data_IF_148131609542
#
_entry.id   IF_148131609542
#
_cell.length_a   1.000
_cell.length_b   1.000
_cell.length_c   1.000
_cell.angle_alpha   90.00
_cell.angle_beta   90.00
_cell.angle_gamma   90.00
#
_symmetry.space_group_name_H-M   'P 1'
#
loop_
_entity.id
_entity.type
_entity.pdbx_description
1 polymer ?
#
# COMPACT_ATOMS: atom_id res chain seq x y z
N UNK A 1 26.71 34.93 17.20
CA UNK A 1 26.28 34.43 15.59
C UNK A 1 27.31 33.26 16.17
N UNK A 2 26.59 31.59 15.94
CA UNK A 2 27.49 30.78 15.58
C UNK A 2 27.95 30.16 14.42
N UNK A 3 29.27 30.44 14.18
CA UNK A 3 29.63 30.27 12.67
C UNK A 3 29.85 29.16 12.68
N UNK A 4 28.98 28.40 11.57
CA UNK A 4 28.99 27.08 10.62
C UNK A 4 30.35 26.43 10.55
N UNK A 5 30.83 25.20 11.04
CA UNK A 5 32.03 24.92 10.81
C UNK A 5 31.89 24.08 10.07
N UNK A 6 32.86 24.16 9.01
CA UNK A 6 33.76 23.86 7.77
C UNK A 6 33.54 21.92 8.13
N UNK A 7 33.04 21.59 7.67
CA UNK A 7 33.21 19.93 7.92
C UNK A 7 34.67 19.81 7.43
N UNK A 8 35.59 19.09 8.68
CA UNK A 8 37.00 19.09 8.27
C UNK A 8 37.04 18.03 7.74
N UNK A 9 37.31 17.91 6.58
CA UNK A 9 37.48 16.50 5.70
C UNK A 9 39.18 16.28 5.84
N UNK A 10 39.36 14.53 6.27
CA UNK A 10 40.44 13.82 6.47
C UNK A 10 41.05 13.93 5.00
N UNK A 11 42.89 14.09 5.13
CA UNK A 11 43.64 14.00 3.79
C UNK A 11 43.17 13.06 2.94
N UNK A 12 43.72 13.11 1.84
CA UNK A 12 43.59 12.08 0.92
C UNK A 12 44.27 10.98 0.99
N UNK A 13 45.56 11.22 2.02
CA UNK A 13 46.47 9.76 1.95
C UNK A 13 45.80 9.30 3.25
N UNK A 14 45.55 9.87 4.73
CA UNK A 14 44.63 9.16 5.39
C UNK A 14 43.16 8.41 4.62
N UNK A 15 42.59 8.71 3.81
CA UNK A 15 41.48 8.06 3.41
C UNK A 15 41.49 6.97 2.64
N UNK A 16 42.92 6.63 1.95
CA UNK A 16 43.79 5.76 1.53
C UNK A 16 44.15 4.50 2.26
N UNK A 17 43.97 5.05 3.21
CA UNK A 17 44.67 3.72 4.34
C UNK A 17 43.41 2.83 4.30
N UNK A 18 44.40 1.34 4.79
CA UNK A 18 43.19 0.15 4.97
C UNK A 18 42.33 0.36 5.81
N UNK A 19 42.06 0.84 6.90
CA UNK A 19 41.63 1.23 7.83
C UNK A 19 40.00 2.28 7.49
N UNK A 20 40.53 2.97 6.16
CA UNK A 20 39.49 4.04 6.39
C UNK A 20 38.90 3.76 4.88
N UNK A 21 39.40 2.40 4.29
CA UNK A 21 38.39 2.10 2.93
C UNK A 21 37.24 1.99 3.16
N UNK A 22 36.39 1.07 4.20
CA UNK A 22 34.98 1.23 4.10
C UNK A 22 34.64 2.30 4.19
N UNK A 23 34.89 3.43 4.96
CA UNK A 23 34.64 5.15 4.67
C UNK A 23 34.61 5.29 3.67
N UNK A 24 36.06 5.38 2.73
CA UNK A 24 36.46 5.75 2.12
C UNK A 24 34.81 5.37 0.69
N UNK A 25 34.62 4.56 0.56
CA UNK A 25 33.93 3.57 -0.54
C UNK A 25 32.55 4.37 0.18
N UNK A 26 32.19 4.49 1.15
CA UNK A 26 30.95 5.02 1.47
C UNK A 26 30.54 6.08 0.96
N UNK A 27 31.35 6.73 1.04
CA UNK A 27 31.54 8.28 0.29
C UNK A 27 31.39 8.42 -1.06
N UNK A 28 32.42 7.37 -1.45
CA UNK A 28 32.53 7.45 -2.93
C UNK A 28 31.01 7.28 -3.31
N UNK A 29 30.32 5.94 -3.08
CA UNK A 29 28.85 5.91 -3.15
C UNK A 29 27.75 6.57 -3.27
N UNK A 30 27.75 7.66 -2.15
CA UNK A 30 27.10 8.48 -1.80
C UNK A 30 27.21 9.47 -2.68
N UNK A 31 28.45 10.17 -2.96
CA UNK A 31 28.86 11.01 -4.51
C UNK A 31 28.40 10.42 -5.41
N UNK A 32 28.90 9.05 -5.27
CA UNK A 32 28.12 8.45 -7.14
C UNK A 32 26.79 8.44 -6.96
N UNK A 33 26.16 7.96 -5.99
CA UNK A 33 24.66 7.69 -6.01
C UNK A 33 24.14 9.37 -6.02
N UNK A 34 24.30 10.54 -5.46
CA UNK A 34 23.95 11.95 -5.95
C UNK A 34 24.33 12.46 -7.03
N UNK A 35 25.48 12.21 -8.00
CA UNK A 35 25.75 12.52 -9.03
C UNK A 35 24.78 11.88 -9.74
N UNK A 36 24.77 10.85 -9.74
CA UNK A 36 23.63 9.81 -10.72
C UNK A 36 22.04 10.55 -10.69
N UNK A 37 21.81 10.96 -9.50
CA UNK A 37 20.59 11.51 -8.78
C UNK A 37 20.83 12.88 -9.99
N UNK A 38 20.90 13.98 -9.46
CA UNK A 38 21.38 14.88 -10.33
C UNK A 38 21.36 14.86 -12.00
N UNK A 39 22.41 13.77 -12.33
CA UNK A 39 22.07 13.50 -13.79
C UNK A 39 20.36 12.99 -14.56
N UNK A 40 19.66 12.37 -13.51
CA UNK A 40 18.41 11.80 -13.17
C UNK A 40 18.01 13.13 -13.50
N UNK A 41 17.75 14.06 -12.27
CA UNK A 41 17.06 15.17 -12.50
C UNK A 41 17.20 16.09 -13.41
N UNK A 42 18.42 16.25 -14.28
CA UNK A 42 19.03 17.25 -15.16
C UNK A 42 18.07 16.78 -16.42
N UNK A 43 17.93 14.96 -16.90
CA UNK A 43 17.96 13.81 -17.73
C UNK A 43 16.18 13.89 -18.24
N UNK A 44 15.63 13.74 -17.10
CA UNK A 44 14.19 12.85 -16.63
C UNK A 44 13.23 14.23 -17.00
N UNK A 45 12.97 14.88 -18.25
CA UNK A 45 11.81 15.52 -18.50
C UNK A 45 10.26 14.24 -18.16
N UNK A 46 9.64 14.78 -17.48
CA UNK A 46 8.51 13.95 -17.86
C UNK A 46 7.60 14.44 -18.67
N UNK A 47 6.89 14.04 -19.29
CA UNK A 47 5.98 14.80 -20.58
C UNK A 47 4.36 14.14 -20.01
N UNK A 48 3.67 15.41 -19.44
CA UNK A 48 2.25 14.87 -19.09
C UNK A 48 1.38 14.85 -20.47
N UNK A 49 1.43 13.70 -20.85
CA UNK A 49 0.25 13.85 -21.66
C UNK A 49 -1.07 12.94 -21.08
N UNK A 50 -1.90 13.46 -21.47
CA UNK A 50 -2.84 13.27 -20.82
C UNK A 50 -4.02 12.17 -21.42
N UNK A 51 -3.57 11.72 -22.75
CA UNK A 51 -4.18 10.29 -23.58
C UNK A 51 -3.48 9.12 -22.74
N UNK A 52 -2.13 9.21 -22.11
CA UNK A 52 -1.40 7.92 -22.03
C UNK A 52 -1.66 7.84 -20.51
N UNK A 53 -1.90 8.60 -19.58
CA UNK A 53 -2.19 8.62 -18.26
C UNK A 53 -3.29 7.62 -17.73
N UNK A 54 -4.78 7.84 -19.13
CA UNK A 54 -5.66 6.83 -18.76
C UNK A 54 -5.90 5.18 -19.44
N UNK A 55 -4.87 4.73 -20.16
CA UNK A 55 -4.53 3.87 -20.86
C UNK A 55 -3.51 3.02 -20.07
N UNK A 56 -3.85 2.73 -18.71
CA UNK A 56 -2.89 1.61 -17.93
C UNK A 56 -3.24 -0.09 -19.01
N UNK A 57 -2.51 -0.63 -19.04
CA UNK A 57 -3.09 -2.42 -19.75
C UNK A 57 -3.52 -2.77 -18.71
N UNK A 58 -4.80 -2.99 -19.03
CA UNK A 58 -5.62 -3.96 -18.08
C UNK A 58 -4.98 -5.82 -18.32
N UNK A 59 -3.93 -5.95 -19.04
CA UNK A 59 -3.18 -7.33 -19.26
C UNK A 59 -1.94 -7.41 -18.65
N UNK A 60 -1.28 -7.50 -17.76
CA UNK A 60 0.32 -7.58 -17.41
C UNK A 60 0.39 -9.45 -18.40
N UNK A 61 1.45 -8.69 -18.95
CA UNK A 61 2.08 -10.00 -19.54
C UNK A 61 3.69 -10.11 -19.13
N UNK A 62 3.72 -11.51 -18.33
CA UNK A 62 4.58 -11.81 -18.06
C UNK A 62 5.25 -13.70 -18.83
N UNK A 63 6.61 -13.55 -18.94
CA UNK A 63 6.80 -14.56 -19.47
C UNK A 63 7.66 -15.44 -18.25
N UNK A 64 7.68 -15.05 -17.05
CA UNK A 64 7.36 -16.03 -15.60
C UNK A 64 6.36 -16.62 -15.18
N UNK A 65 6.58 -17.97 -14.82
CA UNK A 65 5.56 -18.71 -14.44
C UNK A 65 5.34 -18.59 -13.01
N UNK A 66 6.11 -17.91 -12.41
CA UNK A 66 6.69 -17.70 -11.04
C UNK A 66 5.06 -17.00 -9.76
N UNK A 67 4.62 -16.05 -11.09
CA UNK A 67 3.52 -15.78 -10.26
C UNK A 67 2.23 -17.15 -10.15
N UNK A 68 1.44 -17.92 -11.27
CA UNK A 68 0.77 -18.80 -11.31
C UNK A 68 1.14 -19.80 -10.97
N UNK A 69 2.67 -20.83 -10.58
CA UNK A 69 2.49 -21.87 -9.98
C UNK A 69 3.26 -21.63 -8.55
N UNK A 70 3.10 -20.68 -7.96
CA UNK A 70 3.58 -20.46 -6.52
C UNK A 70 4.52 -21.96 -6.07
N UNK A 71 5.56 -21.51 -6.81
CA UNK A 71 6.70 -22.49 -6.85
C UNK A 71 7.98 -22.27 -5.39
N UNK A 72 7.99 -23.85 -4.72
CA UNK A 72 9.07 -24.04 -3.64
C UNK A 72 10.14 -23.38 -3.90
N UNK A 73 10.88 -23.21 -2.78
CA UNK A 73 12.72 -23.37 -2.89
C UNK A 73 12.72 -24.41 -3.62
N UNK A 74 13.69 -24.29 -4.69
CA UNK A 74 14.43 -25.57 -5.83
C UNK A 74 15.23 -26.40 -4.93
N UNK A 75 16.32 -25.93 -4.08
CA UNK A 75 17.15 -26.55 -3.30
C UNK A 75 16.54 -26.98 -2.27
N UNK A 76 16.55 -28.14 -2.24
CA UNK A 76 16.14 -29.42 -1.47
C UNK A 76 16.96 -30.47 -0.99
N UNK A 77 17.32 -30.68 0.06
CA UNK A 77 18.17 -31.84 0.33
C UNK A 77 16.79 -33.11 1.12
N UNK A 78 17.20 -33.97 1.23
CA UNK A 78 16.45 -35.12 2.60
C UNK A 78 17.74 -35.97 3.24
N UNK A 79 16.58 -36.49 4.09
CA UNK A 79 17.43 -37.66 5.24
C UNK A 79 19.11 -37.43 5.17
N UNK A 80 19.00 -36.25 5.57
CA UNK A 80 20.42 -35.80 6.38
C UNK A 80 21.37 -35.79 5.03
N UNK A 81 21.38 -36.08 3.81
CA UNK A 81 22.48 -36.04 2.69
C UNK A 81 23.33 -34.36 2.95
N UNK A 82 22.57 -33.89 3.24
CA UNK A 82 22.92 -32.08 3.30
C UNK A 82 22.61 -30.95 4.50
N UNK A 83 22.68 -31.32 5.48
CA UNK A 83 22.10 -30.61 7.11
C UNK A 83 21.86 -29.04 6.83
N UNK A 84 22.81 -28.46 5.90
CA UNK A 84 22.66 -27.04 5.36
C UNK A 84 21.88 -26.30 4.65
N UNK A 85 21.69 -27.65 3.25
CA UNK A 85 20.52 -27.76 2.75
C UNK A 85 19.02 -27.78 3.42
N UNK A 86 18.97 -28.33 4.03
CA UNK A 86 17.57 -28.58 5.09
C UNK A 86 17.18 -27.39 6.04
N UNK A 87 18.18 -27.07 6.87
CA UNK A 87 18.31 -25.99 7.47
C UNK A 87 17.87 -24.35 6.46
N UNK A 88 18.25 -24.30 5.45
CA UNK A 88 17.55 -23.56 4.31
C UNK A 88 16.48 -23.77 3.76
N UNK A 89 15.96 -25.04 3.80
CA UNK A 89 14.51 -25.05 3.22
C UNK A 89 13.82 -25.05 4.04
N UNK A 90 14.06 -25.74 5.63
CA UNK A 90 13.01 -24.97 6.52
C UNK A 90 12.73 -24.04 6.66
N UNK A 91 13.88 -22.73 6.40
CA UNK A 91 13.70 -21.14 6.54
C UNK A 91 12.37 -20.61 5.91
N UNK A 92 12.75 -21.11 4.95
CA UNK A 92 12.24 -20.90 3.55
C UNK A 92 10.52 -21.22 3.18
N UNK A 93 10.16 -22.06 3.91
CA UNK A 93 9.67 -23.02 3.89
C UNK A 93 8.75 -21.94 5.19
N UNK A 94 8.66 -21.81 5.95
CA UNK A 94 8.44 -20.95 7.29
C UNK A 94 8.11 -19.57 6.85
N UNK A 95 9.26 -18.95 5.60
CA UNK A 95 9.35 -17.84 5.36
C UNK A 95 7.67 -17.48 4.68
N UNK A 96 7.62 -18.47 3.49
CA UNK A 96 6.39 -18.72 2.83
C UNK A 96 5.06 -18.40 3.24
N UNK A 97 4.66 -19.85 4.52
CA UNK A 97 3.64 -19.73 5.56
C UNK A 97 3.13 -18.46 6.30
N UNK A 98 4.40 -17.49 7.04
CA UNK A 98 4.15 -16.16 6.96
C UNK A 98 3.94 -15.52 6.21
N UNK A 99 4.23 -15.24 4.95
CA UNK A 99 3.60 -14.15 4.15
C UNK A 99 2.37 -14.55 3.88
N UNK A 100 2.10 -16.21 3.53
CA UNK A 100 0.58 -16.50 3.19
C UNK A 100 -0.31 -16.15 4.76
N UNK A 101 -0.22 -16.48 5.69
CA UNK A 101 -1.16 -15.84 6.38
C UNK A 101 -0.87 -14.42 6.96
N UNK A 102 -0.08 -13.24 6.38
CA UNK A 102 0.09 -12.58 7.07
C UNK A 102 -0.93 -11.63 5.51
N UNK A 103 -1.03 -11.90 4.05
CA UNK A 103 -2.05 -11.80 3.36
C UNK A 103 -3.33 -11.73 3.81
N UNK A 104 -3.38 -12.79 4.09
CA UNK A 104 -4.91 -13.28 5.02
C UNK A 104 -5.49 -12.63 6.25
N UNK A 105 -4.41 -12.28 6.97
CA UNK A 105 -4.70 -11.29 7.98
C UNK A 105 -5.16 -10.19 7.66
N UNK A 106 -4.43 -9.45 6.48
CA UNK A 106 -4.44 -8.02 5.61
C UNK A 106 -5.73 -7.60 4.67
N UNK A 107 -6.13 -9.07 4.07
CA UNK A 107 -7.17 -9.27 3.32
C UNK A 107 -8.98 -9.08 4.35
N UNK A 108 -8.27 -9.94 5.95
CA UNK A 108 -9.72 -10.12 6.85
C UNK A 108 -9.90 -8.42 7.87
N UNK A 109 -8.84 -7.90 7.33
CA UNK A 109 -8.16 -6.73 8.28
C UNK A 109 -9.23 -5.45 7.44
N UNK A 110 -10.50 -4.41 8.27
CA UNK A 110 -10.31 -3.11 7.75
C UNK A 110 -9.56 -2.38 7.65
N UNK A 111 -9.10 -1.57 6.84
CA UNK A 111 -8.19 -0.45 6.52
C UNK A 111 -8.31 0.50 7.11
N UNK A 112 -7.70 1.75 7.92
CA UNK A 112 -8.11 2.33 9.05
C UNK A 112 -9.04 3.87 8.30
N UNK A 113 -8.69 3.69 6.68
CA UNK A 113 -9.20 4.72 5.68
C UNK A 113 -10.30 3.96 5.19
N UNK A 114 -10.70 3.14 5.24
CA UNK A 114 -12.17 1.98 4.89
C UNK A 114 -12.98 2.39 6.45
N UNK A 115 -12.23 2.17 7.50
CA UNK A 115 -12.75 2.47 8.92
C UNK A 115 -13.35 3.80 9.05
N UNK A 116 -12.62 4.55 8.67
CA UNK A 116 -13.24 5.90 8.37
C UNK A 116 -14.28 6.69 7.58
N UNK A 117 -14.32 5.73 6.86
CA UNK A 117 -15.43 6.32 5.48
C UNK A 117 -16.75 5.41 6.02
N UNK A 118 -16.48 4.11 6.95
CA UNK A 118 -17.69 3.76 7.34
C UNK A 118 -17.93 4.73 8.52
N UNK A 119 -17.58 5.24 9.29
CA UNK A 119 -17.75 5.83 10.69
C UNK A 119 -17.94 7.28 9.75
N UNK A 120 -17.95 8.00 8.91
CA UNK A 120 -18.41 8.89 8.77
C UNK A 120 -20.12 9.37 7.95
N UNK A 121 -19.95 7.59 7.24
CA UNK A 121 -21.40 7.82 6.60
C UNK A 121 -22.00 7.11 7.52
N UNK A 122 -21.81 6.24 8.99
CA UNK A 122 -22.77 6.05 9.68
C UNK A 122 -23.29 7.45 10.72
N UNK A 123 -22.41 8.42 11.11
CA UNK A 123 -22.38 9.55 11.55
C UNK A 123 -23.75 10.87 11.77
N UNK A 124 -23.40 10.35 10.17
CA UNK A 124 -24.38 11.41 9.07
C UNK A 124 -26.00 10.72 8.79
N UNK A 125 -26.13 9.68 9.24
CA UNK A 125 -27.72 8.38 9.20
C UNK A 125 -27.83 8.86 10.61
N UNK A 126 -26.76 8.99 11.37
CA UNK A 126 -27.31 9.30 13.42
C UNK A 126 -27.90 10.46 13.41
N UNK A 127 -27.39 11.53 12.96
CA UNK A 127 -27.16 12.74 12.61
C UNK A 127 -28.65 13.18 12.49
N UNK A 128 -29.23 12.44 11.01
CA UNK A 128 -30.49 12.58 10.63
C UNK A 128 -31.63 12.22 11.48
N UNK A 129 -31.39 11.09 12.26
CA UNK A 129 -32.25 10.36 13.30
C UNK A 129 -32.52 11.46 14.55
N UNK A 130 -31.76 11.78 14.89
CA UNK A 130 -31.68 12.38 15.72
C UNK A 130 -32.81 14.12 15.40
N UNK A 131 -32.36 14.54 14.08
CA UNK A 131 -33.02 16.04 13.99
C UNK A 131 -34.49 15.82 13.73
N UNK A 132 -34.62 14.50 12.94
CA UNK A 132 -36.15 14.03 12.77
C UNK A 132 -37.14 13.49 13.93
N UNK A 133 -35.88 13.30 15.21
CA UNK A 133 -36.91 13.26 16.44
C UNK A 133 -37.29 14.77 16.93
N UNK A 134 -36.02 15.48 16.69
CA UNK A 134 -35.84 16.95 17.63
C UNK A 134 -37.47 17.82 17.17
N UNK A 135 -37.32 18.02 15.85
CA UNK A 135 -38.66 18.33 14.41
C UNK A 135 -40.21 18.09 15.35
N UNK A 136 -39.82 16.76 15.56
CA UNK A 136 -41.75 16.07 15.87
C UNK A 136 -41.85 16.73 17.41
N UNK A 137 -41.14 17.34 17.86
CA UNK A 137 -41.56 17.74 19.69
C UNK A 137 -41.85 19.45 19.60
N UNK A 138 -41.54 19.89 18.82
CA UNK A 138 -42.09 21.63 18.02
C UNK A 138 -43.23 21.42 16.91
N UNK A 139 -44.37 21.15 17.39
CA UNK A 139 -45.38 21.51 16.66
C UNK A 139 -46.06 22.77 16.02
N UNK A 140 -45.72 22.88 14.98
CA UNK A 140 -45.83 24.24 14.44
C UNK A 140 -46.78 23.85 13.26
N UNK A 141 -47.84 23.27 13.38
CA UNK A 141 -49.27 23.44 12.26
C UNK A 141 -49.28 24.60 11.74
N UNK A 142 -48.45 24.62 10.63
CA UNK A 142 -48.84 25.45 9.25
C UNK A 142 -48.82 25.04 7.60
N UNK A 143 -50.32 24.97 6.96
CA UNK A 143 -50.38 24.57 5.55
C UNK A 143 -49.25 24.81 4.43
N UNK A 144 -49.13 23.96 3.45
CA UNK A 144 -48.74 23.70 2.48
C UNK A 144 -48.01 24.02 1.53
N UNK A 145 -47.06 22.59 1.00
CA UNK A 145 -46.96 22.77 -0.24
C UNK A 145 -47.31 21.19 -0.50
N UNK A 146 -47.72 20.61 -1.68
CA UNK A 146 -47.89 19.01 -2.47
C UNK A 146 -46.77 19.29 -2.86
N UNK A 147 -46.11 18.06 -2.71
CA UNK A 147 -45.23 17.11 -3.79
C UNK A 147 -46.15 15.46 -3.44
N UNK A 148 -46.56 15.56 -3.93
CA UNK A 148 -47.39 13.59 -4.09
C UNK A 148 -46.30 12.88 -5.03
N UNK A 149 -45.44 12.24 -4.06
CA UNK A 149 -44.88 11.40 -4.60
C UNK A 149 -44.85 10.03 -3.58
N UNK A 150 -45.87 9.42 -4.06
CA UNK A 150 -46.28 8.01 -2.91
C UNK A 150 -45.21 7.24 -2.83
N UNK A 151 -44.27 7.17 -2.08
CA UNK A 151 -43.28 6.18 -1.83
C UNK A 151 -44.38 4.85 -1.29
N UNK A 152 -44.41 4.24 -3.02
CA UNK A 152 -44.73 2.61 -2.95
C UNK A 152 -44.07 1.73 -1.55
N UNK A 153 -44.94 1.56 -0.81
CA UNK A 153 -44.27 0.52 0.35
C UNK A 153 -43.48 -0.74 -0.11
N UNK A 154 -42.14 -0.76 0.01
CA UNK A 154 -41.15 -1.89 -0.70
C UNK A 154 -41.59 -3.06 0.64
N UNK A 155 -42.08 -3.72 -0.33
CA UNK A 155 -42.52 -5.33 0.40
C UNK A 155 -41.55 -5.98 -0.47
N UNK A 156 -40.71 -7.12 1.02
CA UNK A 156 -39.97 -8.02 0.54
C UNK A 156 -39.76 -8.76 -0.78
N UNK A 157 -39.50 -8.90 -1.52
CA UNK A 157 -40.34 -9.64 -3.03
C UNK A 157 -38.77 -11.22 -2.47
N UNK A 158 -39.31 -12.10 -2.54
CA UNK A 158 -38.90 -13.15 -2.66
C UNK A 158 -37.95 -13.42 -4.23
N UNK A 159 -36.76 -13.94 -4.04
CA UNK A 159 -36.00 -14.24 -5.25
C UNK A 159 -36.37 -15.10 -5.92
N UNK A 160 -36.54 -14.86 -7.06
CA UNK A 160 -37.07 -16.01 -8.58
C UNK A 160 -36.54 -16.94 -8.60
N UNK A 161 -37.26 -18.32 -8.44
CA UNK A 161 -36.50 -19.47 -8.60
C UNK A 161 -36.69 -20.10 -10.33
N UNK A 162 -35.32 -19.26 -10.57
CA UNK A 162 -34.87 -20.11 -11.87
C UNK A 162 -34.90 -21.53 -11.95
N UNK A 163 -35.14 -22.00 -13.42
CA UNK A 163 -34.65 -23.42 -13.21
C UNK A 163 -33.54 -23.05 -14.76
#
# INVERSE_FOLDING_TARGET
MATKRSSAQLSKNVLQMKFMQRSALRIEQEQNEENLQKIIDDEHWALDLPDYKTKESVFLKDQSYTFCEQLQYGRQSFKGCNPDIEKIMKVKLQEQQLKASAEKEKLNSVSDVDMAKRYSTLMHVIAKKFEKKRKRKTGDDVDGVDDSQAQTKKSFMKPSDDE
#
